data_IF_696231112110
#
_entry.id   IF_696231112110
#
_cell.length_a   1.000
_cell.length_b   1.000
_cell.length_c   1.000
_cell.angle_alpha   90.00
_cell.angle_beta   90.00
_cell.angle_gamma   90.00
#
_symmetry.space_group_name_H-M   'P 1'
#
loop_
_entity.id
_entity.type
_entity.pdbx_description
1 polymer ?
#
# COMPACT_ATOMS: atom_id res chain seq x y z
N UNK A 1 -34.57 78.94 3.78
CA UNK A 1 -34.44 77.89 2.96
C UNK A 1 -33.97 77.25 3.63
N UNK A 2 -34.51 75.33 3.54
CA UNK A 2 -35.01 74.76 4.11
C UNK A 2 -33.28 73.63 4.08
N UNK A 3 -32.36 73.36 5.39
CA UNK A 3 -31.11 72.47 4.91
C UNK A 3 -31.99 71.09 5.92
N UNK A 4 -32.09 70.20 5.46
CA UNK A 4 -32.49 69.30 5.56
C UNK A 4 -31.19 68.25 6.78
N UNK A 5 -32.13 67.58 7.68
CA UNK A 5 -31.45 66.91 8.72
C UNK A 5 -31.11 65.02 7.81
N UNK A 6 -29.89 64.43 8.41
CA UNK A 6 -29.98 63.02 8.02
C UNK A 6 -28.93 62.61 9.41
N UNK A 7 -30.09 62.14 10.32
CA UNK A 7 -29.38 61.46 10.96
C UNK A 7 -29.39 59.77 11.05
N UNK A 8 -27.92 59.14 10.54
CA UNK A 8 -28.45 57.59 10.66
C UNK A 8 -28.36 57.03 11.91
N UNK A 9 -29.18 56.33 12.11
CA UNK A 9 -29.27 55.52 13.61
C UNK A 9 -27.88 54.18 13.44
N UNK A 10 -27.29 54.50 14.50
CA UNK A 10 -26.55 53.09 14.91
C UNK A 10 -27.31 52.04 15.67
N UNK A 11 -28.16 51.08 15.41
CA UNK A 11 -28.53 50.93 16.58
C UNK A 11 -27.42 49.23 17.07
N UNK A 12 -27.18 49.72 18.51
CA UNK A 12 -26.30 49.11 19.21
C UNK A 12 -26.84 47.43 19.80
N UNK A 13 -26.27 46.49 18.82
CA UNK A 13 -26.46 45.00 19.32
C UNK A 13 -24.96 44.69 20.06
N UNK A 14 -25.41 44.27 21.68
CA UNK A 14 -24.54 43.62 22.56
C UNK A 14 -24.84 42.57 22.11
N UNK A 15 -23.79 41.80 21.74
CA UNK A 15 -23.17 40.35 21.38
C UNK A 15 -22.10 39.94 22.76
N UNK A 16 -22.63 39.21 23.67
CA UNK A 16 -21.67 38.76 24.61
C UNK A 16 -20.40 37.88 24.12
N UNK A 17 -18.88 38.36 23.85
CA UNK A 17 -17.87 37.14 23.91
C UNK A 17 -17.64 36.47 25.01
N UNK A 18 -17.88 35.18 24.96
CA UNK A 18 -17.38 33.80 25.36
C UNK A 18 -16.33 33.67 25.04
N UNK A 19 -15.38 33.95 25.94
CA UNK A 19 -14.11 33.10 25.50
C UNK A 19 -13.88 31.78 25.33
N UNK A 20 -13.99 30.54 24.28
CA UNK A 20 -13.69 29.50 23.91
C UNK A 20 -12.36 29.28 23.39
N UNK A 21 -11.66 28.41 24.31
CA UNK A 21 -10.37 28.57 23.67
C UNK A 21 -10.24 27.30 22.80
N UNK A 22 -9.74 27.57 21.66
CA UNK A 22 -8.94 27.23 20.49
C UNK A 22 -7.87 25.95 21.13
N UNK A 23 -8.16 24.43 21.58
CA UNK A 23 -7.68 23.61 20.95
C UNK A 23 -7.80 22.91 19.89
N UNK A 24 -6.72 23.33 19.03
CA UNK A 24 -6.44 22.94 17.78
C UNK A 24 -5.99 21.54 17.98
N UNK A 25 -6.71 20.65 17.92
CA UNK A 25 -6.17 18.77 17.03
C UNK A 25 -6.20 19.28 15.99
N UNK A 26 -5.14 19.03 15.51
CA UNK A 26 -5.14 18.64 13.84
C UNK A 26 -4.79 17.51 13.64
N UNK A 27 -5.93 17.30 13.31
CA UNK A 27 -6.71 15.82 12.30
C UNK A 27 -6.20 16.12 11.17
N UNK A 28 -5.22 15.24 10.77
CA UNK A 28 -4.18 15.20 9.11
C UNK A 28 -5.69 15.22 8.40
N UNK A 29 -5.68 15.22 6.82
CA UNK A 29 -6.64 15.26 6.06
C UNK A 29 -6.24 13.53 5.79
N UNK A 30 -5.77 12.77 6.37
CA UNK A 30 -5.54 11.65 5.95
C UNK A 30 -7.03 10.74 6.84
N UNK A 31 -7.37 11.42 7.82
CA UNK A 31 -8.34 10.19 8.60
C UNK A 31 -10.30 10.82 7.86
N UNK A 32 -9.85 11.87 6.97
CA UNK A 32 -10.94 11.91 6.22
C UNK A 32 -10.98 11.17 4.76
N UNK A 33 -10.66 10.53 4.53
CA UNK A 33 -10.83 9.95 3.11
C UNK A 33 -11.64 8.66 3.34
N UNK A 34 -13.23 8.75 3.41
CA UNK A 34 -13.92 8.26 3.11
C UNK A 34 -14.34 7.39 4.52
N UNK A 35 -15.81 7.37 5.28
CA UNK A 35 -16.68 6.39 5.62
C UNK A 35 -16.30 4.92 4.67
N UNK A 36 -15.46 4.41 4.81
CA UNK A 36 -15.30 3.22 3.86
C UNK A 36 -16.32 2.02 4.43
N UNK A 37 -16.99 1.28 4.14
CA UNK A 37 -18.12 0.45 4.08
C UNK A 37 -17.52 -0.72 4.48
N UNK A 38 -15.66 -0.56 4.78
CA UNK A 38 -14.77 -2.17 5.17
C UNK A 38 -14.85 -1.83 6.59
N UNK A 39 -14.17 -3.18 7.18
CA UNK A 39 -13.57 -3.55 7.89
C UNK A 39 -12.06 -3.14 8.41
N UNK A 40 -11.92 -2.14 9.39
CA UNK A 40 -10.49 -2.29 9.35
C UNK A 40 -9.94 -2.49 10.43
N UNK A 41 -8.28 -3.35 10.54
CA UNK A 41 -8.08 -4.28 11.37
C UNK A 41 -6.60 -3.04 11.44
N UNK A 42 -5.92 -3.31 12.83
CA UNK A 42 -4.86 -2.97 13.17
C UNK A 42 -4.35 -4.09 14.36
N UNK A 43 -2.58 -3.47 14.70
CA UNK A 43 -2.00 -4.71 15.48
C UNK A 43 -1.41 -3.76 16.19
N UNK A 44 -1.21 -3.88 17.10
CA UNK A 44 -0.02 -3.27 18.27
C UNK A 44 0.71 -4.82 18.41
N UNK A 45 1.64 -4.87 18.03
CA UNK A 45 2.67 -6.10 17.85
C UNK A 45 3.44 -6.29 18.99
N UNK A 46 3.84 -4.91 20.31
CA UNK A 46 4.46 -4.70 21.48
C UNK A 46 2.99 -5.74 22.43
N UNK A 47 2.29 -5.43 21.93
CA UNK A 47 0.83 -6.44 23.42
C UNK A 47 -0.02 -7.44 22.43
N UNK A 48 0.47 -7.81 21.14
CA UNK A 48 -0.59 -8.57 20.48
C UNK A 48 -1.74 -8.47 19.86
N UNK A 49 -2.14 -7.14 20.53
CA UNK A 49 -3.21 -6.72 20.42
C UNK A 49 -3.87 -6.36 18.91
N UNK A 50 -5.02 -6.94 18.61
CA UNK A 50 -6.08 -6.56 17.42
C UNK A 50 -6.95 -5.37 18.28
N UNK A 51 -6.91 -4.69 17.36
CA UNK A 51 -8.03 -3.53 16.90
C UNK A 51 -8.98 -3.34 15.88
N UNK A 52 -10.37 -3.80 15.92
CA UNK A 52 -10.91 -4.43 14.91
C UNK A 52 -12.21 -3.24 14.95
N UNK A 53 -12.90 -2.84 13.84
CA UNK A 53 -13.32 -1.23 13.41
C UNK A 53 -14.55 -1.61 12.30
N UNK A 54 -15.31 -1.56 12.69
CA UNK A 54 -16.74 -1.74 11.54
C UNK A 54 -17.60 -1.10 11.46
N UNK A 55 -18.25 -0.49 9.94
CA UNK A 55 -19.53 0.20 10.09
C UNK A 55 -20.64 -0.13 10.94
N UNK A 56 -21.47 0.69 11.77
CA UNK A 56 -22.12 0.60 12.49
C UNK A 56 -23.75 0.22 11.89
N UNK A 57 -23.98 -0.90 11.57
CA UNK A 57 -25.15 -1.21 11.80
C UNK A 57 -26.24 -0.62 12.84
N UNK A 58 -26.79 0.49 12.73
CA UNK A 58 -28.19 0.54 14.40
C UNK A 58 -28.81 -0.41 14.36
N UNK A 59 -28.88 -1.04 15.57
CA UNK A 59 -29.68 -1.79 16.16
C UNK A 59 -29.42 -3.27 15.65
N UNK A 60 -28.38 -3.34 15.47
CA UNK A 60 -28.47 -4.97 15.27
C UNK A 60 -27.15 -5.28 16.05
N UNK A 61 -27.26 -6.47 16.37
CA UNK A 61 -25.72 -7.15 17.43
C UNK A 61 -24.59 -8.27 16.35
N UNK A 62 -23.29 -8.12 16.36
CA UNK A 62 -22.53 -8.83 15.98
C UNK A 62 -21.70 -9.72 16.79
N UNK A 63 -21.18 -11.03 16.36
CA UNK A 63 -20.52 -11.96 16.36
C UNK A 63 -19.53 -11.65 15.41
N UNK A 64 -18.00 -11.71 16.68
CA UNK A 64 -16.65 -11.80 15.84
C UNK A 64 -16.05 -13.16 16.18
N UNK A 65 -15.94 -13.85 14.71
CA UNK A 65 -14.61 -14.93 14.93
C UNK A 65 -13.40 -14.42 14.64
N UNK A 66 -12.49 -15.49 14.70
CA UNK A 66 -10.90 -15.19 14.57
C UNK A 66 -10.73 -16.49 13.93
N UNK A 67 -10.38 -17.16 12.85
CA UNK A 67 -9.39 -17.75 12.14
C UNK A 67 -8.16 -17.72 11.61
N UNK A 68 -7.53 -19.33 11.37
CA UNK A 68 -6.24 -19.25 10.44
C UNK A 68 -6.53 -19.29 9.23
N UNK A 69 -7.62 -19.79 8.79
CA UNK A 69 -7.87 -19.89 7.38
C UNK A 69 -7.99 -18.60 6.94
N UNK A 70 -7.45 -18.42 5.38
CA UNK A 70 -7.55 -17.26 4.60
C UNK A 70 -9.41 -16.64 4.23
N UNK A 71 -10.18 -17.63 4.18
CA UNK A 71 -11.70 -17.44 4.01
C UNK A 71 -12.12 -17.33 5.48
N UNK A 72 -11.70 -17.34 5.96
CA UNK A 72 -12.51 -17.12 7.55
C UNK A 72 -13.27 -17.74 8.49
N UNK A 73 -13.41 -19.66 7.72
CA UNK A 73 -14.11 -20.32 8.15
C UNK A 73 -13.40 -21.18 8.77
N UNK A 74 -14.59 -22.28 9.90
CA UNK A 74 -13.55 -22.68 11.03
C UNK A 74 -13.20 -22.03 12.32
N UNK A 75 -13.27 -20.81 12.69
CA UNK A 75 -13.15 -19.29 13.36
C UNK A 75 -13.56 -20.05 14.85
N UNK A 76 -12.71 -19.62 15.72
CA UNK A 76 -13.07 -19.57 17.31
C UNK A 76 -13.85 -18.31 17.46
N UNK A 77 -15.03 -18.55 18.16
CA UNK A 77 -15.67 -17.23 18.81
C UNK A 77 -15.25 -16.24 19.70
N UNK A 78 -14.77 -15.26 19.36
CA UNK A 78 -13.78 -14.14 20.44
C UNK A 78 -15.15 -13.40 21.24
N UNK A 79 -15.97 -12.96 20.24
CA UNK A 79 -17.44 -12.02 21.00
C UNK A 79 -18.73 -12.54 20.17
N UNK A 80 -20.09 -12.38 21.46
CA UNK A 80 -21.18 -12.95 21.06
C UNK A 80 -21.73 -11.57 21.09
N UNK A 81 -22.86 -10.87 20.14
CA UNK A 81 -24.08 -10.13 20.68
C UNK A 81 -23.64 -8.83 21.00
N UNK A 82 -22.05 -8.43 20.55
CA UNK A 82 -21.84 -7.32 20.85
C UNK A 82 -22.47 -6.24 20.09
N UNK A 83 -22.61 -5.00 20.74
CA UNK A 83 -23.62 -3.96 20.33
C UNK A 83 -22.59 -2.82 19.65
N UNK A 84 -21.61 -2.67 20.45
CA UNK A 84 -20.61 -1.95 19.72
C UNK A 84 -20.45 -2.26 18.10
N UNK A 85 -19.82 -1.15 16.98
CA UNK A 85 -19.22 -1.58 16.68
C UNK A 85 -17.26 -1.60 16.15
N UNK A 86 -16.64 -1.44 17.26
CA UNK A 86 -15.38 -1.64 17.36
C UNK A 86 -15.40 -2.86 18.71
N UNK A 87 -14.07 -3.71 18.50
CA UNK A 87 -13.58 -4.81 19.63
C UNK A 87 -12.11 -4.70 19.51
N UNK A 88 -11.69 -5.54 20.47
CA UNK A 88 -10.32 -5.77 20.83
C UNK A 88 -10.26 -7.31 21.24
N UNK A 89 -9.17 -7.59 20.68
CA UNK A 89 -8.81 -9.13 20.94
C UNK A 89 -7.56 -9.05 21.03
N UNK A 90 -6.69 -9.90 22.08
CA UNK A 90 -5.42 -10.39 22.32
C UNK A 90 -4.95 -11.10 21.83
N UNK A 91 -3.75 -11.29 21.04
CA UNK A 91 -3.46 -12.86 20.45
C UNK A 91 -2.80 -14.12 21.97
N UNK A 92 -2.57 -14.53 22.36
CA UNK A 92 -1.41 -15.75 22.32
C UNK A 92 -0.19 -15.85 22.05
N UNK A 93 -0.17 -15.66 20.66
CA UNK A 93 0.96 -15.78 19.94
C UNK A 93 0.66 -15.16 18.38
N UNK A 94 1.93 -14.27 17.67
CA UNK A 94 1.95 -13.85 16.60
C UNK A 94 2.54 -15.33 15.23
N UNK A 95 2.44 -16.42 15.82
CA UNK A 95 2.92 -17.55 14.69
C UNK A 95 2.39 -17.72 13.96
N UNK A 96 1.35 -17.02 13.73
CA UNK A 96 -0.04 -17.33 12.32
C UNK A 96 -0.76 -16.04 12.16
N UNK A 97 -1.25 -16.06 10.84
CA UNK A 97 -2.14 -15.16 10.86
C UNK A 97 -3.80 -15.41 11.10
N UNK A 98 -3.68 -14.08 11.46
CA UNK A 98 -5.52 -14.52 12.18
C UNK A 98 -6.34 -13.72 11.02
N UNK A 99 -7.32 -14.09 10.90
CA UNK A 99 -8.64 -14.06 9.76
C UNK A 99 -9.49 -13.54 11.22
N UNK A 100 -10.44 -12.35 11.02
CA UNK A 100 -11.52 -11.80 11.35
C UNK A 100 -12.98 -11.73 11.07
N UNK A 101 -14.27 -12.19 10.98
CA UNK A 101 -15.32 -12.49 10.60
C UNK A 101 -16.14 -12.19 11.49
N UNK A 102 -16.85 -10.76 11.17
CA UNK A 102 -17.72 -9.63 11.58
C UNK A 102 -19.09 -9.78 11.26
N UNK A 103 -19.91 -10.76 11.68
CA UNK A 103 -21.10 -11.15 11.24
C UNK A 103 -22.16 -10.35 12.04
N UNK A 104 -22.90 -9.19 11.31
CA UNK A 104 -24.11 -8.88 11.75
C UNK A 104 -25.00 -9.77 12.07
N UNK A 105 -26.14 -9.62 12.42
CA UNK A 105 -27.60 -10.29 12.93
C UNK A 105 -28.33 -10.24 12.30
N UNK A 106 -28.40 -9.27 10.92
CA UNK A 106 -29.13 -9.79 9.94
C UNK A 106 -28.21 -8.88 8.93
N UNK A 107 -27.22 -9.28 8.09
CA UNK A 107 -26.62 -8.67 6.92
C UNK A 107 -25.34 -9.88 6.65
N UNK A 108 -24.58 -9.34 5.42
CA UNK A 108 -23.83 -10.38 5.20
C UNK A 108 -22.23 -10.18 6.05
N UNK A 109 -21.65 -11.12 6.35
CA UNK A 109 -20.67 -11.53 7.22
C UNK A 109 -19.05 -10.92 6.08
N UNK A 110 -18.33 -10.15 7.22
CA UNK A 110 -17.59 -9.30 6.46
C UNK A 110 -16.08 -9.96 7.21
N UNK A 111 -15.41 -9.34 6.72
CA UNK A 111 -13.95 -10.76 6.41
C UNK A 111 -12.81 -10.00 6.03
N UNK A 112 -11.90 -9.66 7.62
CA UNK A 112 -10.61 -8.61 7.34
C UNK A 112 -9.62 -9.27 7.94
N UNK A 113 -8.47 -8.48 7.38
CA UNK A 113 -7.18 -9.02 8.82
C UNK A 113 -6.35 -8.01 8.61
N UNK A 114 -5.61 -8.00 9.38
CA UNK A 114 -4.52 -7.09 9.50
C UNK A 114 -3.35 -7.11 7.75
N UNK A 115 -3.33 -5.55 7.53
CA UNK A 115 -3.08 -5.91 6.05
C UNK A 115 -0.95 -6.33 6.02
N UNK A 116 -0.30 -5.04 7.01
CA UNK A 116 0.74 -5.15 6.89
C UNK A 116 1.35 -6.20 8.07
N UNK A 117 1.77 -7.48 7.77
CA UNK A 117 2.84 -8.42 7.97
C UNK A 117 3.27 -8.31 9.35
N UNK A 118 2.76 -8.61 10.77
CA UNK A 118 3.83 -8.39 11.72
C UNK A 118 5.48 -9.06 12.14
N UNK A 119 6.15 -8.71 11.11
CA UNK A 119 7.41 -9.00 10.91
C UNK A 119 8.32 -8.08 11.08
N UNK A 120 9.66 -8.72 12.17
CA UNK A 120 10.48 -7.69 12.81
C UNK A 120 11.58 -7.15 11.87
N UNK A 121 11.78 -7.85 10.89
CA UNK A 121 12.92 -7.78 9.93
C UNK A 121 12.10 -6.88 8.24
N UNK A 122 10.76 -7.46 8.64
CA UNK A 122 10.30 -7.52 6.90
C UNK A 122 9.93 -5.48 6.50
N UNK A 123 10.37 -5.56 5.29
CA UNK A 123 10.21 -4.03 4.70
C UNK A 123 9.00 -3.86 4.10
N UNK A 124 7.75 -3.31 4.01
CA UNK A 124 6.96 -3.17 3.91
C UNK A 124 5.53 -4.38 3.36
N UNK A 125 6.04 -5.47 3.93
CA UNK A 125 5.49 -6.73 3.35
C UNK A 125 3.96 -6.80 3.89
N UNK A 126 3.36 -6.84 3.16
CA UNK A 126 1.97 -6.35 3.26
C UNK A 126 0.92 -7.42 2.23
N UNK A 127 -0.71 -7.93 2.57
CA UNK A 127 -1.12 -8.23 2.07
C UNK A 127 -2.11 -7.54 0.91
N UNK A 128 -2.30 -8.03 -0.20
CA UNK A 128 -3.12 -7.35 -1.19
C UNK A 128 -4.82 -7.52 -1.27
N UNK A 129 -4.96 -8.56 -0.78
CA UNK A 129 -6.23 -8.69 0.03
C UNK A 129 -7.49 -7.90 0.34
N UNK A 130 -8.91 -8.49 0.46
CA UNK A 130 -9.69 -7.54 1.25
C UNK A 130 -10.46 -6.20 0.30
N UNK A 131 -9.61 -5.53 -0.54
CA UNK A 131 -10.21 -4.34 -1.15
C UNK A 131 -11.14 -5.32 -2.32
N UNK A 132 -12.53 -3.86 -2.09
CA UNK A 132 -13.93 -4.22 -3.27
C UNK A 132 -13.45 -3.76 -4.54
N UNK A 133 -14.21 -4.34 -4.82
CA UNK A 133 -14.07 -4.29 -6.89
C UNK A 133 -15.35 -3.43 -7.07
N UNK A 134 -15.56 -2.48 -7.94
CA UNK A 134 -16.18 -1.66 -8.71
C UNK A 134 -17.82 -2.71 -9.27
N UNK A 135 -17.28 -3.84 -9.53
CA UNK A 135 -18.53 -4.87 -9.39
C UNK A 135 -19.02 -5.57 -8.61
N UNK A 136 -18.84 -5.24 -7.12
CA UNK A 136 -19.01 -6.12 -6.11
C UNK A 136 -18.41 -7.50 -5.33
N UNK A 137 -17.33 -7.92 -6.09
CA UNK A 137 -16.41 -8.48 -5.75
C UNK A 137 -15.54 -8.14 -4.63
N UNK A 138 -14.80 -9.31 -4.14
CA UNK A 138 -13.78 -8.24 -2.96
C UNK A 138 -12.25 -9.96 -3.36
N UNK A 139 -11.19 -8.92 -3.35
CA UNK A 139 -10.20 -9.45 -3.30
C UNK A 139 -9.54 -10.52 -2.37
N UNK A 140 -9.55 -11.63 -2.79
CA UNK A 140 -9.28 -12.71 -1.45
C UNK A 140 -7.84 -12.60 -0.68
N UNK A 141 -8.25 -12.33 0.65
CA UNK A 141 -7.25 -11.98 1.67
C UNK A 141 -6.15 -13.84 1.33
N UNK A 142 -4.33 -13.29 1.46
CA UNK A 142 -3.55 -14.63 1.69
C UNK A 142 -3.35 -15.06 0.38
N UNK A 143 -3.67 -14.35 -0.47
CA UNK A 143 -3.25 -14.43 -2.07
C UNK A 143 -2.14 -14.11 -2.41
N UNK A 144 -2.02 -12.69 -2.86
CA UNK A 144 -0.95 -12.23 -2.99
C UNK A 144 -0.77 -10.88 -2.08
N UNK A 145 0.72 -11.08 -2.01
CA UNK A 145 1.40 -10.52 -0.80
C UNK A 145 2.59 -9.11 -2.20
N UNK A 146 2.88 -8.05 -1.57
CA UNK A 146 3.96 -6.98 -1.50
C UNK A 146 4.99 -6.88 -0.63
N UNK A 147 6.05 -6.52 -1.14
CA UNK A 147 7.18 -6.49 -0.08
C UNK A 147 8.29 -5.25 -0.96
N UNK A 148 8.83 -4.77 -0.10
CA UNK A 148 10.70 -4.86 -0.26
C UNK A 148 11.10 -5.51 -0.20
N UNK A 149 12.65 -5.64 0.08
CA UNK A 149 13.90 -6.05 0.00
C UNK A 149 13.79 -7.32 1.50
N UNK A 150 14.44 -8.28 1.41
CA UNK A 150 13.42 -9.82 2.48
C UNK A 150 15.16 -9.96 3.18
N UNK A 151 16.23 -9.22 2.71
CA UNK A 151 17.30 -9.44 3.47
C UNK A 151 17.18 -9.38 5.14
N UNK A 152 16.32 -8.56 5.44
CA UNK A 152 16.65 -8.47 7.00
C UNK A 152 15.57 -8.86 7.73
N UNK A 153 15.00 -10.27 6.96
CA UNK A 153 13.94 -10.80 7.30
C UNK A 153 14.84 -11.98 8.78
N UNK A 154 14.01 -11.91 9.74
CA UNK A 154 14.47 -12.77 11.31
C UNK A 154 14.11 -14.23 10.98
N UNK A 155 14.41 -14.87 11.86
CA UNK A 155 14.28 -16.75 12.03
C UNK A 155 12.76 -16.79 12.37
N UNK A 156 12.22 -15.56 13.27
CA UNK A 156 10.84 -15.55 13.50
C UNK A 156 10.09 -15.14 12.48
N UNK A 157 10.54 -14.20 11.66
CA UNK A 157 9.66 -13.83 10.48
C UNK A 157 9.28 -14.85 9.06
N UNK A 158 10.55 -15.53 9.01
CA UNK A 158 10.73 -17.02 8.25
C UNK A 158 9.15 -17.68 8.89
N UNK A 159 9.61 -18.35 10.57
CA UNK A 159 8.43 -19.15 11.20
C UNK A 159 7.12 -18.04 10.52
N UNK A 160 6.78 -17.37 10.47
CA UNK A 160 5.47 -16.81 10.86
C UNK A 160 5.08 -17.02 8.70
N UNK A 161 6.09 -16.42 8.21
CA UNK A 161 6.00 -16.58 6.67
C UNK A 161 5.92 -17.90 5.94
N UNK A 162 6.11 -18.94 7.15
CA UNK A 162 6.31 -20.46 6.66
C UNK A 162 4.64 -20.82 6.55
N UNK A 163 3.70 -20.11 7.73
CA UNK A 163 1.99 -20.29 7.77
C UNK A 163 1.55 -19.75 6.63
N UNK A 164 1.76 -19.00 6.21
CA UNK A 164 1.22 -18.52 4.89
C UNK A 164 1.50 -19.21 3.05
N UNK A 165 2.22 -20.22 3.31
CA UNK A 165 2.70 -21.32 2.31
C UNK A 165 2.71 -20.59 0.66
N UNK A 166 3.88 -19.53 1.26
CA UNK A 166 4.07 -18.67 -0.45
C UNK A 166 4.94 -19.48 -1.29
N UNK A 167 4.51 -19.68 -2.64
CA UNK A 167 4.97 -20.85 -3.54
C UNK A 167 5.66 -19.84 -4.53
N UNK A 168 5.87 -18.75 -4.58
CA UNK A 168 6.11 -18.05 -6.17
C UNK A 168 6.74 -16.39 -5.08
N UNK A 169 7.92 -15.90 -5.77
CA UNK A 169 8.70 -14.53 -5.20
C UNK A 169 8.85 -14.10 -6.67
N UNK A 170 8.01 -12.98 -7.19
CA UNK A 170 9.43 -12.50 -7.91
C UNK A 170 9.66 -11.47 -7.70
N UNK A 171 11.24 -11.24 -7.98
CA UNK A 171 11.76 -9.96 -7.42
C UNK A 171 12.36 -9.18 -8.81
N UNK A 172 11.58 -7.95 -8.26
CA UNK A 172 11.92 -6.84 -9.41
C UNK A 172 12.79 -6.24 -9.27
N UNK A 173 14.19 -6.50 -8.44
CA UNK A 173 15.25 -5.85 -8.54
C UNK A 173 16.02 -6.16 -9.41
N UNK A 174 17.06 -5.53 -9.50
CA UNK A 174 18.28 -5.25 -10.82
C UNK A 174 18.96 -6.28 -9.79
N UNK A 175 20.67 -6.65 -10.86
CA UNK A 175 20.95 -7.48 -10.04
C UNK A 175 21.90 -7.25 -9.52
N UNK A 176 22.56 -5.82 -9.79
CA UNK A 176 23.04 -5.38 -8.25
C UNK A 176 22.46 -5.74 -6.65
N UNK A 177 21.07 -4.60 -7.17
CA UNK A 177 20.12 -4.76 -6.01
C UNK A 177 20.25 -6.00 -4.91
N UNK A 178 20.09 -7.02 -5.69
CA UNK A 178 20.10 -8.50 -5.61
C UNK A 178 20.87 -9.64 -4.50
N UNK A 179 22.48 -8.77 -5.23
CA UNK A 179 23.50 -8.66 -4.90
C UNK A 179 24.11 -8.21 -3.70
N UNK A 180 23.88 -6.98 -3.34
CA UNK A 180 24.10 -6.12 -2.65
C UNK A 180 23.18 -6.95 -1.19
N UNK A 181 21.91 -7.16 -1.69
CA UNK A 181 21.04 -7.15 -0.22
C UNK A 181 19.98 -8.75 -0.52
N UNK A 182 21.54 -9.70 -0.62
CA UNK A 182 20.81 -11.11 -0.79
C UNK A 182 19.49 -11.74 -0.01
N UNK A 183 18.29 -12.30 -1.05
CA UNK A 183 17.14 -12.79 -0.03
C UNK A 183 17.76 -13.90 0.26
N UNK A 184 17.82 -15.02 1.20
CA UNK A 184 17.76 -16.01 1.85
C UNK A 184 16.38 -16.85 2.03
N UNK A 185 15.76 -17.01 1.14
CA UNK A 185 14.45 -17.84 1.53
C UNK A 185 14.45 -19.18 2.33
N UNK A 186 13.40 -18.62 3.66
CA UNK A 186 14.10 -19.80 4.28
C UNK A 186 12.47 -20.27 4.95
N UNK A 187 11.20 -19.72 4.59
CA UNK A 187 9.84 -20.42 4.71
C UNK A 187 9.12 -20.91 3.42
N UNK A 188 10.08 -22.30 3.58
CA UNK A 188 9.21 -23.23 2.51
C UNK A 188 9.84 -23.32 1.05
N UNK A 189 9.73 -24.45 0.42
CA UNK A 189 10.05 -24.03 -0.86
C UNK A 189 9.08 -23.59 -1.79
N UNK A 190 10.30 -22.90 -2.74
CA UNK A 190 9.30 -21.44 -3.82
C UNK A 190 10.22 -21.52 -5.22
N UNK A 191 9.41 -21.21 -6.23
CA UNK A 191 9.65 -20.27 -7.13
C UNK A 191 10.16 -19.16 -7.02
N UNK A 192 11.49 -18.65 -7.25
CA UNK A 192 12.31 -17.62 -7.18
C UNK A 192 12.53 -17.08 -8.29
N UNK A 193 11.54 -15.66 -8.94
CA UNK A 193 11.52 -15.55 -10.18
C UNK A 193 12.86 -14.36 -10.09
N UNK A 194 13.39 -13.66 -11.01
CA UNK A 194 14.08 -12.67 -11.41
C UNK A 194 14.51 -12.39 -12.63
N UNK A 195 14.41 -11.14 -12.87
CA UNK A 195 14.36 -10.30 -14.38
C UNK A 195 15.79 -10.26 -15.05
N UNK A 196 15.77 -9.90 -16.19
CA UNK A 196 17.38 -8.67 -16.46
C UNK A 196 16.95 -7.47 -16.25
N UNK A 197 18.07 -7.28 -16.19
CA UNK A 197 17.84 -5.26 -15.56
C UNK A 197 17.56 -5.11 -17.12
N UNK A 198 16.66 -3.62 -17.12
CA UNK A 198 15.96 -3.11 -18.19
C UNK A 198 17.24 -2.20 -19.17
N UNK A 199 17.26 -2.79 -20.17
CA UNK A 199 18.24 -1.76 -21.32
C UNK A 199 18.18 -0.37 -21.16
N UNK A 200 18.98 0.18 -21.07
CA UNK A 200 19.70 1.08 -21.23
C UNK A 200 19.15 2.41 -20.14
N UNK A 201 19.36 2.01 -18.85
CA UNK A 201 18.91 2.94 -17.98
C UNK A 201 19.75 2.69 -16.67
N UNK A 202 20.86 3.68 -17.27
CA UNK A 202 21.38 4.36 -15.66
C UNK A 202 20.72 5.32 -15.31
N UNK A 203 20.77 4.63 -13.71
CA UNK A 203 19.52 5.54 -12.66
C UNK A 203 19.65 7.17 -12.93
N UNK A 204 20.83 7.21 -13.92
CA UNK A 204 21.08 9.11 -14.12
C UNK A 204 19.79 9.38 -15.28
N UNK A 205 19.13 8.95 -15.96
CA UNK A 205 17.83 9.58 -16.54
C UNK A 205 16.69 9.99 -15.41
N UNK A 206 17.07 9.21 -15.01
CA UNK A 206 15.44 9.31 -13.58
C UNK A 206 15.83 10.59 -12.96
N UNK A 207 16.59 10.63 -12.41
CA UNK A 207 17.28 11.67 -11.52
C UNK A 207 18.04 12.62 -12.05
N UNK A 208 18.22 13.15 -13.84
CA UNK A 208 18.48 14.16 -14.08
C UNK A 208 18.35 15.45 -13.66
N UNK A 209 17.28 15.35 -13.11
CA UNK A 209 16.59 17.07 -12.98
C UNK A 209 17.56 16.99 -11.36
N UNK A 210 17.68 16.18 -10.47
CA UNK A 210 18.24 16.10 -9.18
C UNK A 210 19.78 17.22 -9.44
N UNK A 211 20.48 17.46 -10.62
CA UNK A 211 21.75 17.71 -11.21
C UNK A 211 21.53 19.48 -11.66
N UNK A 212 20.47 19.62 -11.25
CA UNK A 212 20.34 20.92 -12.00
C UNK A 212 20.36 21.61 -10.63
N UNK A 213 21.03 22.74 -10.73
CA UNK A 213 21.70 24.10 -9.29
C UNK A 213 20.69 24.79 -8.88
N UNK A 214 19.51 24.82 -9.74
CA UNK A 214 18.39 25.11 -9.31
C UNK A 214 17.15 24.49 -8.71
N UNK A 215 17.50 23.08 -8.30
CA UNK A 215 16.47 22.38 -8.27
C UNK A 215 15.40 22.81 -6.84
N UNK A 216 14.46 22.11 -6.67
CA UNK A 216 13.37 22.65 -5.37
C UNK A 216 12.72 21.69 -5.27
N UNK A 217 11.91 21.59 -4.17
CA UNK A 217 11.09 20.51 -3.30
C UNK A 217 9.84 20.05 -4.40
N UNK A 218 9.74 21.17 -5.36
CA UNK A 218 8.57 21.34 -6.41
C UNK A 218 8.92 20.11 -7.68
N UNK A 219 10.06 21.00 -7.81
CA UNK A 219 10.61 20.33 -9.15
C UNK A 219 10.89 18.68 -9.54
N UNK A 220 11.47 18.74 -8.09
CA UNK A 220 12.24 17.32 -7.74
C UNK A 220 10.74 16.31 -7.56
N UNK A 221 9.67 16.63 -6.98
CA UNK A 221 8.25 15.94 -6.86
C UNK A 221 8.04 15.88 -8.21
N UNK A 222 7.90 17.66 -8.76
CA UNK A 222 7.71 16.88 -10.33
C UNK A 222 8.09 15.75 -11.10
N UNK A 223 9.36 16.26 -11.68
CA UNK A 223 9.90 14.80 -11.93
C UNK A 223 9.71 13.68 -11.34
N UNK A 224 9.68 13.38 -10.44
CA UNK A 224 9.42 12.18 -10.31
C UNK A 224 7.89 11.21 -10.42
N UNK A 225 6.89 12.51 -10.20
CA UNK A 225 5.54 12.04 -11.08
C UNK A 225 5.87 11.95 -12.22
N UNK A 226 6.50 12.79 -13.46
CA UNK A 226 6.43 13.34 -14.74
C UNK A 226 7.48 11.31 -15.31
N UNK A 227 8.40 11.07 -14.18
CA UNK A 227 9.09 9.73 -14.60
C UNK A 227 8.82 8.45 -14.36
N UNK A 228 7.44 8.39 -13.37
CA UNK A 228 6.68 7.39 -13.11
C UNK A 228 6.38 6.21 -13.50
N UNK A 229 5.56 6.84 -14.87
CA UNK A 229 4.71 6.08 -15.92
C UNK A 229 6.19 4.97 -16.41
N UNK A 230 7.10 5.48 -16.44
CA UNK A 230 8.67 5.09 -17.42
C UNK A 230 9.19 3.58 -16.54
N UNK A 231 8.71 3.61 -15.21
CA UNK A 231 9.17 2.21 -14.51
C UNK A 231 8.16 1.11 -14.91
N UNK A 232 6.91 1.61 -15.17
CA UNK A 232 5.93 0.25 -15.72
C UNK A 232 6.34 0.01 -16.92
N UNK A 233 7.01 0.70 -18.07
CA UNK A 233 7.46 0.21 -19.53
C UNK A 233 8.86 -1.09 -19.19
N UNK A 234 9.87 0.06 -18.19
CA UNK A 234 10.88 -0.70 -17.74
C UNK A 234 10.74 -2.11 -17.61
N UNK A 235 9.60 -2.68 -16.16
CA UNK A 235 9.03 -3.74 -15.80
C UNK A 235 8.41 -4.55 -16.52
N UNK A 236 7.79 -4.43 -17.49
CA UNK A 236 6.92 -5.04 -18.55
C UNK A 236 7.55 -6.79 -18.24
N UNK A 237 8.83 -7.02 -18.80
CA UNK A 237 9.06 -8.40 -18.77
C UNK A 237 9.19 -8.86 -17.23
N UNK A 238 8.40 -8.34 -16.45
CA UNK A 238 8.86 -9.15 -15.24
C UNK A 238 7.26 -8.86 -14.79
N UNK A 239 6.44 -7.93 -14.83
CA UNK A 239 5.21 -8.16 -15.13
C UNK A 239 4.49 -8.70 -15.55
N UNK A 240 4.64 -9.08 -17.28
CA UNK A 240 4.39 -10.18 -17.80
C UNK A 240 4.29 -11.67 -17.14
N UNK A 241 5.55 -11.60 -16.86
CA UNK A 241 5.87 -13.26 -15.76
C UNK A 241 5.07 -13.47 -14.84
N UNK A 242 5.11 -12.54 -13.88
CA UNK A 242 3.97 -12.32 -12.65
C UNK A 242 2.54 -12.21 -13.31
N UNK A 243 1.77 -11.61 -14.29
CA UNK A 243 0.46 -12.43 -14.21
C UNK A 243 0.34 -13.26 -14.80
N UNK A 244 1.37 -13.65 -15.71
CA UNK A 244 1.45 -15.71 -16.41
C UNK A 244 1.52 -16.55 -15.00
N UNK A 245 2.13 -16.62 -13.45
CA UNK A 245 1.85 -16.82 -12.92
C UNK A 245 0.53 -16.83 -11.92
N UNK A 246 0.16 -15.20 -11.67
CA UNK A 246 -1.26 -15.27 -11.39
C UNK A 246 -2.32 -16.47 -12.23
N UNK A 247 -2.25 -15.97 -13.54
CA UNK A 247 -3.27 -17.12 -14.36
C UNK A 247 -3.00 -18.39 -14.16
N UNK A 248 -2.12 -19.25 -13.94
CA UNK A 248 -1.60 -20.15 -13.90
C UNK A 248 -2.01 -20.65 -12.30
N UNK A 249 -2.48 -20.08 -11.58
CA UNK A 249 -2.93 -20.45 -10.51
C UNK A 249 -1.94 -20.60 -9.10
N UNK A 250 -0.44 -20.38 -9.85
CA UNK A 250 0.94 -19.90 -8.28
C UNK A 250 0.77 -19.23 -7.20
N UNK A 251 -0.20 -19.14 -6.97
CA UNK A 251 -0.67 -18.27 -5.49
C UNK A 251 -0.37 -19.33 -4.20
N UNK A 252 -0.03 -18.62 -3.29
CA UNK A 252 0.20 -17.50 -2.58
C UNK A 252 1.35 -16.98 -3.37
N UNK A 253 1.39 -15.57 -4.15
CA UNK A 253 2.50 -15.30 -4.52
C UNK A 253 3.02 -13.95 -3.86
N UNK A 254 4.24 -13.98 -3.93
CA UNK A 254 4.73 -12.38 -3.33
C UNK A 254 5.56 -11.53 -4.48
N UNK A 255 5.50 -10.58 -4.67
CA UNK A 255 6.62 -9.88 -5.10
C UNK A 255 6.89 -8.68 -4.90
N UNK A 256 8.23 -8.08 -5.03
CA UNK A 256 9.16 -7.34 -4.14
C UNK A 256 9.94 -6.26 -5.09
N UNK A 257 10.62 -5.60 -4.21
CA UNK A 257 11.72 -4.57 -5.25
C UNK A 257 12.63 -4.47 -3.76
N UNK A 258 13.44 -2.82 -3.95
CA UNK A 258 14.25 -2.78 -2.76
C UNK A 258 13.22 -1.65 -1.65
N UNK A 259 12.27 -0.72 -1.89
CA UNK A 259 11.78 -0.28 -1.35
C UNK A 259 10.83 -0.75 -0.65
N UNK A 260 10.29 -1.76 -1.46
CA UNK A 260 8.59 -2.42 -1.95
C UNK A 260 7.31 -1.02 -2.53
N UNK A 261 8.64 -0.23 -2.63
CA UNK A 261 7.15 1.24 -2.94
C UNK A 261 6.99 1.58 -4.62
N UNK A 262 7.82 1.41 -5.28
CA UNK A 262 7.89 1.90 -6.99
C UNK A 262 7.50 1.02 -7.73
N UNK A 263 8.36 0.00 -7.89
CA UNK A 263 8.50 -1.02 -8.79
C UNK A 263 7.32 -1.99 -8.04
N UNK A 264 7.49 -2.31 -7.03
CA UNK A 264 5.87 -2.96 -6.21
C UNK A 264 5.02 -2.34 -6.53
N UNK A 265 5.19 -1.00 -6.31
CA UNK A 265 3.82 -0.08 -6.71
C UNK A 265 2.80 0.07 -7.58
N UNK A 266 3.74 -0.02 -8.70
CA UNK A 266 3.16 0.05 -10.16
C UNK A 266 2.55 -1.19 -10.27
N UNK A 267 3.33 -2.53 -9.95
CA UNK A 267 2.60 -3.54 -10.21
C UNK A 267 1.40 -4.00 -9.26
N UNK A 268 1.35 -3.50 -7.85
CA UNK A 268 0.17 -3.57 -7.33
C UNK A 268 -1.08 -3.01 -8.00
N UNK A 269 -0.62 -1.22 -8.18
CA UNK A 269 -1.81 -0.98 -9.05
C UNK A 269 -1.81 -1.25 -10.10
N UNK A 270 -1.45 -1.83 -11.25
CA UNK A 270 -1.67 -2.63 -12.42
C UNK A 270 -2.69 -3.92 -12.03
N UNK A 271 -2.51 -4.70 -11.16
CA UNK A 271 -2.84 -5.62 -10.75
C UNK A 271 -4.82 -5.05 -9.95
N UNK A 272 -4.51 -4.52 -9.19
CA UNK A 272 -5.61 -4.17 -8.42
C UNK A 272 -6.56 -3.24 -9.52
N UNK A 273 -6.04 -2.24 -10.59
CA UNK A 273 -6.75 -1.71 -11.33
C UNK A 273 -7.30 -3.16 -12.47
N UNK A 274 -6.50 -3.83 -12.70
CA UNK A 274 -7.23 -5.22 -13.28
C UNK A 274 -8.22 -5.88 -12.50
N UNK A 275 -8.28 -6.22 -11.64
CA UNK A 275 -9.21 -7.17 -10.25
C UNK A 275 -10.25 -5.55 -10.86
N UNK A 276 -10.25 -4.53 -10.98
CA UNK A 276 -11.46 -3.84 -10.94
C UNK A 276 -11.76 -3.01 -9.67
N UNK A 277 -10.83 -2.97 -8.55
CA UNK A 277 -10.56 -1.80 -7.56
C UNK A 277 -10.70 -0.92 -7.82
N UNK A 278 -11.46 -0.11 -7.31
CA UNK A 278 -11.19 1.64 -7.51
C UNK A 278 -10.45 2.27 -7.74
N UNK A 279 -9.95 2.89 -8.50
CA UNK A 279 -8.57 4.05 -8.68
C UNK A 279 -8.61 4.50 -7.02
N UNK A 280 -9.48 5.08 -6.50
CA UNK A 280 -8.84 6.20 -5.15
C UNK A 280 -8.61 4.74 -3.96
N UNK A 281 -8.74 4.15 -3.92
CA UNK A 281 -8.53 2.36 -3.21
C UNK A 281 -7.05 2.18 -3.98
N UNK A 282 -7.03 2.12 -4.90
CA UNK A 282 -5.63 1.61 -5.77
C UNK A 282 -4.81 3.03 -5.34
N UNK A 283 -4.69 3.81 -5.15
CA UNK A 283 -3.79 5.29 -4.60
C UNK A 283 -3.91 4.81 -3.47
N UNK A 284 -4.46 4.63 -2.70
CA UNK A 284 -4.65 4.62 -1.16
C UNK A 284 -3.71 3.05 -0.90
N UNK A 285 -3.52 2.59 -1.84
CA UNK A 285 -2.80 1.14 -1.10
C UNK A 285 -1.49 1.47 -1.29
N UNK A 286 -1.33 2.65 -2.47
CA UNK A 286 0.26 2.80 -2.60
C UNK A 286 0.49 3.48 -1.62
N UNK A 287 0.10 4.90 -1.00
CA UNK A 287 0.36 5.40 -0.62
C UNK A 287 0.22 5.13 1.39
N UNK A 288 -0.02 4.06 1.74
CA UNK A 288 0.35 3.22 2.85
C UNK A 288 1.65 2.52 3.14
N UNK A 289 2.55 2.96 1.73
CA UNK A 289 3.70 2.51 2.21
C UNK A 289 4.69 3.60 2.78
N UNK A 290 4.15 4.72 2.93
CA UNK A 290 4.63 6.09 3.98
C UNK A 290 4.22 5.83 5.28
N UNK A 291 3.41 5.24 5.37
CA UNK A 291 2.50 5.01 6.88
C UNK A 291 3.28 3.66 7.21
N UNK A 292 3.83 2.96 6.66
CA UNK A 292 4.74 1.37 7.31
C UNK A 292 5.71 1.54 6.65
N UNK A 293 6.59 2.21 6.59
CA UNK A 293 7.84 2.87 6.32
C UNK A 293 8.48 4.28 6.41
N UNK A 294 9.37 4.26 7.26
CA UNK A 294 10.09 5.96 7.36
C UNK A 294 11.19 5.89 6.34
N UNK A 295 11.25 5.85 5.12
CA UNK A 295 12.14 5.67 4.21
C UNK A 295 13.32 7.15 4.02
N UNK A 296 12.93 8.19 5.19
CA UNK A 296 13.56 8.84 5.25
C UNK A 296 15.31 8.63 5.98
N UNK A 297 14.11 7.73 7.35
CA UNK A 297 14.79 8.12 8.28
C UNK A 297 15.66 5.95 8.22
N UNK A 298 15.14 6.05 7.19
CA UNK A 298 16.09 4.43 6.86
C UNK A 298 17.47 5.08 6.01
N UNK A 299 17.09 5.64 4.65
CA UNK A 299 18.14 6.14 3.85
C UNK A 299 19.20 7.51 4.82
N UNK A 300 18.85 8.22 5.53
CA UNK A 300 19.54 8.51 6.49
C UNK A 300 20.95 8.02 7.03
N UNK A 301 19.98 6.87 8.10
CA UNK A 301 20.87 5.47 8.59
C UNK A 301 21.74 4.89 7.64
N UNK A 302 21.57 4.32 6.53
CA UNK A 302 21.91 3.65 5.54
C UNK A 302 23.39 4.69 5.25
N UNK A 303 22.84 6.03 5.02
CA UNK A 303 24.03 6.95 4.10
C UNK A 303 25.28 6.95 5.08
N UNK A 304 24.62 7.40 6.25
CA UNK A 304 25.32 7.32 7.48
C UNK A 304 26.31 6.18 7.68
N UNK A 305 25.92 5.05 7.75
CA UNK A 305 26.79 3.89 8.26
C UNK A 305 27.48 3.34 6.96
N UNK A 306 27.04 3.27 5.79
CA UNK A 306 27.84 3.01 4.60
C UNK A 306 29.00 3.66 3.76
N UNK A 307 28.98 4.83 4.09
CA UNK A 307 30.24 5.50 3.03
C UNK A 307 30.49 5.04 1.83
N UNK A 308 29.18 4.87 1.00
CA UNK A 308 29.19 4.22 0.01
C UNK A 308 29.41 5.24 -1.12
N UNK A 309 30.40 5.62 -1.21
CA UNK A 309 31.09 6.51 -2.53
C UNK A 309 31.12 6.21 -3.97
N UNK A 310 30.87 4.62 -3.74
CA UNK A 310 30.72 4.01 -4.88
C UNK A 310 29.47 3.58 -5.05
N UNK A 311 28.45 3.64 -4.69
CA UNK A 311 26.60 3.68 -5.10
C UNK A 311 26.49 4.64 -5.96
N UNK A 312 25.57 4.50 -7.14
CA UNK A 312 24.92 5.20 -7.56
C UNK A 312 23.80 6.12 -6.98
N UNK A 313 23.52 5.85 -6.16
CA UNK A 313 22.65 6.70 -5.41
C UNK A 313 23.19 7.36 -4.08
N UNK A 314 24.83 7.09 -3.64
CA UNK A 314 25.43 8.18 -3.04
C UNK A 314 25.14 9.88 -3.42
N UNK A 315 25.00 10.27 -4.27
CA UNK A 315 24.77 11.82 -4.70
C UNK A 315 23.50 11.99 -3.78
N UNK A 316 22.19 11.48 -3.65
CA UNK A 316 21.28 11.45 -3.25
C UNK A 316 21.62 11.74 -1.67
N UNK A 317 22.67 11.45 -0.71
CA UNK A 317 22.74 12.12 0.32
C UNK A 317 23.50 13.86 0.60
N UNK A 318 23.95 13.67 -1.16
CA UNK A 318 24.51 15.07 -0.74
C UNK A 318 23.20 16.71 -1.29
N UNK A 319 22.19 15.75 -1.59
CA UNK A 319 21.14 17.04 -1.42
C UNK A 319 20.29 17.80 -0.53
N UNK A 320 20.13 18.81 -0.32
CA UNK A 320 19.14 19.34 0.93
C UNK A 320 18.13 18.45 1.15
N UNK A 321 17.62 18.54 2.12
CA UNK A 321 16.43 17.35 3.03
C UNK A 321 15.39 17.70 2.03
N UNK A 322 15.16 19.22 2.05
CA UNK A 322 13.71 19.30 1.65
C UNK A 322 13.87 18.95 -0.10
N UNK A 323 14.89 18.35 -1.10
CA UNK A 323 15.15 18.15 -2.08
C UNK A 323 14.70 16.82 -2.13
N UNK A 324 15.50 15.94 -1.28
CA UNK A 324 15.29 14.23 -0.68
C UNK A 324 13.94 13.97 -0.59
N UNK A 325 12.65 14.76 0.45
CA UNK A 325 11.74 13.96 0.93
C UNK A 325 10.77 13.71 -0.52
N UNK A 326 10.50 14.51 -1.51
CA UNK A 326 9.81 14.08 -2.28
C UNK A 326 9.95 12.77 -2.78
N UNK A 327 11.57 11.91 -3.13
CA UNK A 327 11.90 10.52 -3.26
C UNK A 327 11.81 9.69 -2.41
N UNK A 328 11.97 9.88 -1.28
CA UNK A 328 12.12 9.22 -0.10
C UNK A 328 10.25 8.62 0.08
N UNK A 329 9.49 9.71 -0.66
CA UNK A 329 7.74 9.61 -0.13
C UNK A 329 7.29 8.89 -1.19
N UNK A 330 6.14 7.89 -0.92
CA UNK A 330 5.11 7.56 -1.59
C UNK A 330 3.87 8.05 -2.31
N UNK A 331 4.27 9.32 -2.51
CA UNK A 331 3.36 10.36 -2.78
C UNK A 331 2.17 10.05 -3.61
N UNK A 332 0.85 10.00 -3.40
CA UNK A 332 -0.39 9.59 -4.16
C UNK A 332 -0.62 9.90 -5.60
N UNK A 333 0.45 11.58 -5.89
CA UNK A 333 0.38 12.00 -7.14
C UNK A 333 1.59 11.07 -8.10
N UNK A 334 2.39 10.50 -7.68
CA UNK A 334 2.82 9.81 -8.32
C UNK A 334 2.02 8.24 -9.40
N UNK A 335 1.77 7.71 -8.80
CA UNK A 335 1.05 6.44 -8.91
C UNK A 335 -0.39 7.18 -9.97
N UNK A 336 -0.97 8.37 -9.22
CA UNK A 336 -2.03 8.46 -9.83
C UNK A 336 -1.63 9.36 -11.38
N UNK A 337 -0.42 9.72 -11.61
CA UNK A 337 0.18 10.62 -12.23
C UNK A 337 0.67 9.37 -13.57
N UNK A 338 1.13 8.02 -12.92
CA UNK A 338 1.62 7.06 -14.00
C UNK A 338 0.80 6.37 -14.38
N UNK A 339 -0.51 6.11 -14.09
CA UNK A 339 -1.65 5.70 -14.17
C UNK A 339 -2.42 6.57 -15.12
N UNK A 340 -2.48 7.77 -14.94
CA UNK A 340 -3.35 8.68 -15.93
C UNK A 340 -2.28 8.69 -17.43
N UNK A 341 -1.28 8.58 -17.07
CA UNK A 341 0.03 9.18 -18.41
C UNK A 341 -0.29 7.42 -19.37
N UNK A 342 -0.17 6.31 -18.34
CA UNK A 342 -0.49 4.75 -18.97
C UNK A 342 -2.00 5.01 -19.82
N UNK A 343 -3.27 5.78 -19.10
CA UNK A 343 -4.66 5.89 -19.86
C UNK A 343 -4.27 7.06 -21.34
N UNK A 344 -3.46 7.97 -21.18
CA UNK A 344 -3.59 8.44 -21.95
C UNK A 344 -2.82 8.32 -23.73
N UNK A 345 -1.81 7.38 -23.48
CA UNK A 345 -1.41 6.48 -24.53
C UNK A 345 -1.98 5.58 -25.07
N UNK A 346 -2.16 3.90 -23.99
CA UNK A 346 -2.62 2.90 -24.60
C UNK A 346 -4.29 3.29 -24.42
N UNK A 347 -5.26 4.52 -23.67
CA UNK A 347 -6.51 4.50 -23.61
C UNK A 347 -7.27 3.82 -22.33
N UNK A 348 -6.66 2.77 -21.68
CA UNK A 348 -6.70 2.37 -20.03
C UNK A 348 -5.76 1.81 -19.90
N UNK A 349 -5.27 1.37 -19.12
CA UNK A 349 -4.22 0.65 -18.06
C UNK A 349 -5.23 -1.18 -18.07
N UNK A 350 -5.82 -1.36 -18.84
CA UNK A 350 -6.12 -2.64 -19.39
C UNK A 350 -5.92 -2.45 -20.93
N UNK A 351 -6.08 -1.71 -21.54
CA UNK A 351 -5.11 -1.81 -22.72
C UNK A 351 -3.88 -1.73 -22.76
N UNK A 352 -3.33 -0.79 -21.96
CA UNK A 352 -1.60 -1.10 -21.71
C UNK A 352 -1.12 -2.53 -21.28
N UNK A 353 -1.82 -3.17 -20.28
CA UNK A 353 -1.82 -4.88 -19.72
C UNK A 353 -1.53 -5.87 -21.08
N UNK A 354 -2.54 -5.65 -21.87
CA UNK A 354 -2.55 -6.39 -22.93
C UNK A 354 -1.70 -6.30 -24.32
N UNK A 355 -1.75 -4.51 -24.52
CA UNK A 355 -0.72 -4.42 -25.70
C UNK A 355 1.00 -4.85 -25.59
N UNK A 356 1.33 -4.47 -24.13
CA UNK A 356 2.80 -4.17 -24.03
C UNK A 356 2.90 -5.16 -22.34
N UNK A 357 1.98 -5.29 -21.92
CA UNK A 357 2.08 -6.72 -21.10
C UNK A 357 1.81 -8.10 -21.58
N UNK A 358 1.38 -7.65 -22.67
CA UNK A 358 0.86 -8.98 -23.57
C UNK A 358 -0.56 -10.35 -22.56
N UNK A 359 -0.89 -9.47 -22.07
CA UNK A 359 -2.07 -10.30 -20.68
C UNK A 359 -3.35 -10.45 -21.58
N UNK A 360 -3.88 -11.31 -21.53
CA UNK A 360 -4.89 -12.20 -22.13
C UNK A 360 -6.13 -11.83 -21.97
N UNK A 361 -6.88 -11.75 -22.68
CA UNK A 361 -8.40 -11.99 -22.01
C UNK A 361 -8.64 -13.37 -21.15
N UNK A 362 -8.11 -14.02 -21.83
CA UNK A 362 -8.57 -15.87 -20.67
C UNK A 362 -7.46 -15.60 -19.78
N UNK A 363 -6.49 -14.48 -19.73
CA UNK A 363 -5.67 -14.52 -18.57
C UNK A 363 -6.35 -14.06 -17.30
N UNK A 364 -6.79 -12.72 -17.72
CA UNK A 364 -7.36 -12.03 -16.98
C UNK A 364 -8.95 -12.84 -16.29
N UNK A 365 -9.56 -13.41 -17.00
CA UNK A 365 -10.58 -13.90 -16.35
C UNK A 365 -9.71 -15.30 -15.38
N UNK A 366 -8.95 -15.97 -15.75
CA UNK A 366 -8.03 -16.86 -15.03
C UNK A 366 -7.79 -15.75 -13.53
N UNK A 367 -7.32 -14.75 -13.63
CA UNK A 367 -6.78 -14.07 -11.98
C UNK A 367 -7.63 -13.60 -11.52
N UNK A 368 -8.78 -13.22 -12.36
CA UNK A 368 -10.25 -12.91 -11.36
C UNK A 368 -10.73 -13.95 -10.76
N UNK A 369 -10.59 -15.52 -11.56
CA UNK A 369 -11.27 -16.19 -10.71
C UNK A 369 -10.30 -17.08 -9.16
N UNK A 370 -8.99 -17.08 -9.59
CA UNK A 370 -8.23 -16.78 -8.35
C UNK A 370 -8.01 -16.08 -7.14
N UNK A 371 -8.08 -14.98 -7.99
CA UNK A 371 -8.19 -13.36 -6.45
C UNK A 371 -9.39 -13.24 -6.27
N UNK A 372 -10.66 -12.71 -6.87
CA UNK A 372 -12.22 -12.71 -6.61
C UNK A 372 -12.89 -13.47 -5.91
N UNK A 373 -13.61 -13.21 -4.92
CA UNK A 373 -14.68 -13.64 -3.90
C UNK A 373 -15.75 -13.32 -3.89
#
# INVERSE_FOLDING_TARGET
MRMGDFRMHIQKFVMSLSLCALVGCGVTAAEELQASADVSVTLDRSSMTYSIDWPDFTGQTYRVEVSSQTDGRAGDVIAEALHESEFTWTADALDARHYFTITPQNGETMLAAVRLLPLEGGRNFRDLGGYETEDGHRVKWGRIYRSGVMEGLTDADYDYLSSLGIKVICDLRTAGERSDEPTDWRAGQIEYLSFPDPEGTGATGFFSVLYEPDVTPETARKAMADGYSRIAHEQVPAYREMFDRLAAGDIPLAFNCSAGKDRTGIGAALLLTALGVPRETVVADYALSDTYVDYMAEFITDAGASGHEDSPYAFLATLPEEVLEPLMRSDPVYIERALGDIEAEYGSVMAFLAQEVDVTDQEFLAIRAQLLQ
#
